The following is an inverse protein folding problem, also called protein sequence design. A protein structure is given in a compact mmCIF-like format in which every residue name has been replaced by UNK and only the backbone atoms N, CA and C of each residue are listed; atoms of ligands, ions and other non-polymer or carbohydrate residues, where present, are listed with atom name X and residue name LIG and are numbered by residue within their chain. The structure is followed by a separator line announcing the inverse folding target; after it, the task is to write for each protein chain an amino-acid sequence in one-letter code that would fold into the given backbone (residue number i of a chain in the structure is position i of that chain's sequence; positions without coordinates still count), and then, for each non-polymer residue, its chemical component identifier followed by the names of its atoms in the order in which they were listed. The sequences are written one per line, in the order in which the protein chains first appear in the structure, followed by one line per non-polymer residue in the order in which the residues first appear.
data_IF_682530214682
#
_entry.id   IF_682530214682
#
_cell.length_a   1.000
_cell.length_b   1.000
_cell.length_c   1.000
_cell.angle_alpha   90.00
_cell.angle_beta   90.00
_cell.angle_gamma   90.00
#
_symmetry.space_group_name_H-M   'P 1'
#
loop_
_entity.id
_entity.type
_entity.pdbx_description
1 polymer ?
#
# COMPACT_ATOMS: atom_id res chain seq x y z
N UNK A 1 14.45 38.54 5.93
CA UNK A 1 15.31 37.25 7.10
C UNK A 1 14.98 36.38 6.43
N UNK A 2 15.93 35.30 5.68
CA UNK A 2 15.17 34.32 4.82
C UNK A 2 16.19 32.97 5.62
N UNK A 3 14.68 32.42 5.57
CA UNK A 3 15.33 30.56 6.29
C UNK A 3 14.76 30.07 5.60
N UNK A 4 15.86 29.23 4.35
CA UNK A 4 15.47 28.21 3.89
C UNK A 4 15.99 26.84 4.48
N UNK A 5 15.07 26.01 5.07
CA UNK A 5 15.25 24.78 5.67
C UNK A 5 15.35 23.73 4.87
N UNK A 6 16.54 22.99 4.06
CA UNK A 6 16.79 21.68 3.57
C UNK A 6 16.45 21.00 4.37
N UNK A 7 15.87 19.43 3.41
CA UNK A 7 15.09 18.09 4.16
C UNK A 7 16.25 17.69 3.96
N UNK A 8 17.48 16.80 4.27
CA UNK A 8 18.04 15.99 3.85
C UNK A 8 17.30 14.68 3.97
N UNK A 9 17.05 13.76 2.54
CA UNK A 9 16.61 12.37 2.44
C UNK A 9 18.21 11.51 2.85
N UNK A 10 18.06 10.87 3.68
CA UNK A 10 19.41 9.82 4.01
C UNK A 10 18.89 8.82 3.08
N UNK A 11 19.48 8.33 2.10
CA UNK A 11 19.48 7.32 1.61
C UNK A 11 20.44 6.16 2.14
N UNK A 12 20.02 5.35 2.77
CA UNK A 12 20.79 4.00 3.05
C UNK A 12 21.20 3.37 1.98
N UNK A 13 22.31 2.94 1.44
CA UNK A 13 23.08 1.85 0.04
C UNK A 13 23.43 1.00 1.06
N UNK A 14 23.16 -0.02 1.06
CA UNK A 14 23.17 -1.25 1.72
C UNK A 14 23.56 -2.30 0.43
N UNK A 15 25.08 -2.52 0.34
CA UNK A 15 26.01 -3.00 -0.58
C UNK A 15 26.01 -4.93 0.45
N UNK A 16 25.14 -5.45 -0.10
CA UNK A 16 25.71 -6.91 0.41
C UNK A 16 26.61 -7.67 -0.26
N UNK A 17 28.04 -8.25 0.18
CA UNK A 17 28.96 -9.09 -0.83
C UNK A 17 28.01 -10.01 -1.09
N UNK A 18 28.37 -11.09 -1.92
CA UNK A 18 27.43 -12.12 -2.30
C UNK A 18 29.06 -12.72 -2.53
N UNK A 19 29.20 -13.56 -1.01
CA UNK A 19 30.18 -14.88 -1.23
C UNK A 19 29.30 -16.12 -2.34
N UNK A 20 30.68 -16.73 -3.29
CA UNK A 20 30.08 -17.74 -4.51
C UNK A 20 30.48 -19.02 -3.94
N UNK A 21 29.71 -19.97 -3.58
CA UNK A 21 30.52 -20.54 -3.29
C UNK A 21 30.23 -21.57 -5.01
N UNK A 22 30.75 -22.88 -4.62
CA UNK A 22 31.39 -23.84 -5.98
C UNK A 22 29.96 -24.86 -6.48
N UNK A 23 30.09 -25.32 -7.45
CA UNK A 23 28.35 -25.04 -7.90
C UNK A 23 29.17 -26.98 -7.25
N UNK A 24 27.91 -27.69 -6.25
CA UNK A 24 27.76 -28.99 -5.66
C UNK A 24 26.64 -29.53 -7.02
N UNK A 25 26.85 -30.35 -7.82
CA UNK A 25 26.42 -31.11 -8.69
C UNK A 25 25.62 -32.70 -7.38
N UNK A 26 24.35 -31.46 -7.48
CA UNK A 26 23.58 -32.86 -6.66
C UNK A 26 22.80 -33.73 -7.82
N UNK A 27 22.31 -35.04 -7.62
CA UNK A 27 21.80 -36.19 -8.39
C UNK A 27 20.49 -35.65 -8.39
N UNK A 28 19.80 -35.83 -9.62
CA UNK A 28 18.44 -35.04 -9.67
C UNK A 28 17.65 -36.02 -8.94
N UNK A 29 17.19 -35.25 -7.82
CA UNK A 29 16.01 -35.50 -6.82
C UNK A 29 14.65 -35.58 -7.52
N UNK A 30 13.66 -36.27 -7.51
CA UNK A 30 12.22 -37.00 -8.32
C UNK A 30 11.83 -35.39 -7.95
N UNK A 31 11.67 -34.67 -9.16
CA UNK A 31 10.95 -33.55 -9.61
C UNK A 31 9.59 -33.37 -9.08
N UNK A 32 9.59 -33.27 -7.82
CA UNK A 32 8.06 -33.30 -7.29
C UNK A 32 7.27 -32.26 -8.13
N UNK A 33 6.32 -32.42 -8.80
CA UNK A 33 5.44 -31.87 -9.86
C UNK A 33 4.49 -31.10 -8.91
N UNK A 34 5.14 -29.92 -8.98
CA UNK A 34 4.55 -28.85 -8.03
C UNK A 34 3.15 -28.47 -8.63
N UNK A 35 2.13 -28.82 -7.87
CA UNK A 35 0.50 -28.16 -8.63
C UNK A 35 0.17 -26.92 -7.60
N UNK A 36 0.56 -26.56 -8.62
CA UNK A 36 0.10 -24.85 -8.63
C UNK A 36 -1.61 -24.37 -8.00
N UNK A 37 -1.72 -24.50 -6.72
CA UNK A 37 -2.97 -23.87 -6.54
C UNK A 37 -3.79 -22.69 -7.36
N UNK A 38 -4.61 -22.93 -8.35
CA UNK A 38 -4.59 -21.30 -8.81
C UNK A 38 -5.66 -20.94 -7.96
N UNK A 39 -6.09 -21.68 -7.20
CA UNK A 39 -7.57 -20.89 -6.17
C UNK A 39 -6.51 -19.68 -5.32
N UNK A 40 -5.06 -19.91 -5.13
CA UNK A 40 -4.71 -19.09 -3.76
C UNK A 40 -3.94 -18.03 -4.26
N UNK A 41 -3.72 -17.00 -4.01
CA UNK A 41 -3.01 -15.59 -4.14
C UNK A 41 -1.12 -16.04 -4.44
N UNK A 42 -0.59 -15.62 -5.21
CA UNK A 42 0.67 -15.54 -4.98
C UNK A 42 1.26 -15.26 -3.85
N UNK A 43 2.62 -15.76 -3.14
CA UNK A 43 3.33 -15.15 -2.09
C UNK A 43 3.31 -13.87 -1.96
N UNK A 44 3.69 -13.25 -3.02
CA UNK A 44 4.04 -11.71 -3.24
C UNK A 44 2.99 -11.03 -2.81
N UNK A 45 2.10 -11.45 -3.18
CA UNK A 45 0.57 -10.66 -2.50
C UNK A 45 0.24 -10.02 -1.36
N UNK A 46 1.09 -11.61 -0.60
CA UNK A 46 1.02 -11.06 1.19
C UNK A 46 1.76 -9.85 1.05
N UNK A 47 2.78 -9.41 1.32
CA UNK A 47 4.03 -8.48 0.80
C UNK A 47 3.50 -6.91 0.68
N UNK A 48 2.84 -7.50 -0.37
CA UNK A 48 2.11 -5.97 -1.23
C UNK A 48 0.85 -5.62 -0.54
N UNK A 49 0.10 -6.41 0.34
CA UNK A 49 -1.11 -6.16 1.05
C UNK A 49 -0.32 -5.52 2.56
N UNK A 50 0.15 -5.99 3.24
CA UNK A 50 0.90 -5.68 4.32
C UNK A 50 1.14 -4.49 3.76
N UNK A 51 2.42 -3.93 3.10
CA UNK A 51 2.89 -2.66 2.76
C UNK A 51 1.97 -1.71 2.35
N UNK A 52 0.78 -2.18 1.31
CA UNK A 52 -0.25 -1.05 1.39
C UNK A 52 -0.75 -0.80 2.59
N UNK A 53 -0.93 -1.10 3.45
CA UNK A 53 -1.97 -1.30 4.55
C UNK A 53 -1.38 -0.35 5.61
N UNK A 54 -0.06 -0.71 6.32
CA UNK A 54 1.21 -0.05 6.51
C UNK A 54 1.36 1.46 6.19
N UNK A 55 1.30 1.48 5.03
CA UNK A 55 1.84 2.75 3.68
C UNK A 55 0.67 3.67 3.94
N UNK A 56 -0.60 3.30 3.67
CA UNK A 56 -2.11 3.81 4.12
C UNK A 56 -1.55 4.29 5.40
N UNK A 57 -1.98 3.65 6.77
CA UNK A 57 -1.72 3.91 8.04
C UNK A 57 -0.71 5.17 8.18
N UNK A 58 0.82 5.20 7.78
CA UNK A 58 1.33 6.05 7.60
C UNK A 58 1.59 7.33 7.33
N UNK A 59 0.55 7.04 6.01
CA UNK A 59 0.06 8.33 5.17
C UNK A 59 -0.95 9.41 6.22
N UNK A 60 -2.04 8.73 6.67
CA UNK A 60 -2.68 9.40 7.15
C UNK A 60 -2.47 9.62 8.70
N UNK A 61 -1.59 9.50 9.23
CA UNK A 61 -0.87 9.94 10.63
C UNK A 61 0.03 10.79 10.36
N UNK A 62 0.69 10.47 9.14
CA UNK A 62 1.65 11.33 8.84
C UNK A 62 1.09 13.05 8.04
N UNK A 63 0.20 12.94 7.85
CA UNK A 63 -0.94 14.22 7.52
C UNK A 63 -1.33 15.17 8.78
N UNK A 64 -1.76 13.61 9.77
CA UNK A 64 -2.38 14.64 10.83
C UNK A 64 -1.02 15.00 11.78
N UNK A 65 -0.14 14.55 11.85
CA UNK A 65 0.99 14.48 12.84
C UNK A 65 1.35 16.47 12.95
N UNK A 66 1.83 16.96 11.77
CA UNK A 66 2.04 18.03 11.75
C UNK A 66 1.38 19.35 12.36
N UNK A 67 -0.59 18.89 12.14
CA UNK A 67 -1.37 19.70 12.49
C UNK A 67 -1.38 19.71 14.31
N UNK A 68 -0.83 18.86 15.16
CA UNK A 68 -0.44 18.79 16.52
C UNK A 68 0.66 19.61 16.88
N UNK A 69 1.14 20.15 15.76
CA UNK A 69 2.38 21.43 16.23
C UNK A 69 2.15 22.20 15.76
N UNK A 70 0.92 22.76 14.45
CA UNK A 70 0.22 23.99 14.04
C UNK A 70 -0.36 24.57 14.43
N UNK A 71 -1.55 23.89 15.47
CA UNK A 71 -2.14 24.05 16.12
C UNK A 71 -2.41 23.93 17.42
N UNK A 72 -1.03 24.18 18.81
CA UNK A 72 -1.28 23.10 19.92
C UNK A 72 -2.42 23.69 20.90
N UNK A 73 -2.96 25.22 20.32
CA UNK A 73 -3.91 25.80 21.20
C UNK A 73 -5.71 24.99 21.18
N UNK A 74 -4.98 24.14 19.98
CA UNK A 74 -6.26 23.52 19.73
C UNK A 74 -6.99 22.42 20.42
N UNK A 75 -8.01 22.38 21.18
CA UNK A 75 -8.64 20.98 22.21
C UNK A 75 -8.59 20.17 21.06
N UNK A 76 -7.62 19.19 21.72
CA UNK A 76 -7.78 17.93 21.27
C UNK A 76 -6.50 17.35 20.64
N UNK A 77 -5.67 18.56 19.72
CA UNK A 77 -4.93 18.59 19.19
C UNK A 77 -3.07 17.45 19.63
N UNK A 78 -3.37 18.06 20.86
CA UNK A 78 -1.95 16.80 21.59
C UNK A 78 -2.42 15.59 21.04
N UNK A 79 -3.32 14.69 21.09
CA UNK A 79 -3.74 13.89 20.65
C UNK A 79 -3.05 13.61 19.78
N UNK A 80 -3.31 14.21 18.18
CA UNK A 80 -2.93 13.49 17.00
C UNK A 80 -1.62 13.16 17.21
N UNK A 81 -0.51 13.10 18.14
CA UNK A 81 0.59 12.35 17.83
C UNK A 81 0.81 11.32 18.51
N UNK A 82 -0.52 10.70 18.97
CA UNK A 82 -0.86 9.11 19.37
C UNK A 82 -1.23 8.52 17.84
N UNK A 83 -0.37 7.63 17.58
CA UNK A 83 -0.99 7.05 16.04
C UNK A 83 -2.29 6.27 16.39
N UNK A 84 -3.10 5.87 15.93
CA UNK A 84 -4.66 4.63 16.20
C UNK A 84 -5.59 5.39 16.71
N UNK A 85 -4.92 5.49 17.98
CA UNK A 85 -5.55 5.63 19.29
C UNK A 85 -5.71 7.69 18.99
N UNK A 86 -4.83 8.21 18.65
CA UNK A 86 -4.90 9.91 18.99
C UNK A 86 -6.18 10.57 18.37
N UNK A 87 -6.46 10.01 16.79
CA UNK A 87 -7.28 10.85 16.31
C UNK A 87 -8.98 10.25 16.76
N UNK A 88 -9.20 9.36 17.38
CA UNK A 88 -10.56 9.20 18.46
C UNK A 88 -10.18 9.55 19.79
N UNK A 89 -9.24 10.07 20.31
CA UNK A 89 -8.99 11.47 21.46
C UNK A 89 -9.11 12.37 21.10
N UNK A 90 -8.77 12.50 20.43
CA UNK A 90 -8.92 14.08 19.52
C UNK A 90 -10.36 14.49 19.00
N UNK A 91 -10.99 13.43 18.82
CA UNK A 91 -12.26 13.99 18.08
C UNK A 91 -13.41 13.60 19.04
N UNK A 92 -12.81 13.28 20.71
CA UNK A 92 -13.33 12.78 22.02
C UNK A 92 -13.49 14.23 22.62
N UNK A 93 -12.62 14.96 22.21
CA UNK A 93 -12.46 16.33 22.58
C UNK A 93 -12.27 17.34 21.77
N UNK A 94 -13.22 17.08 20.58
CA UNK A 94 -13.11 17.80 19.81
C UNK A 94 -14.85 19.45 20.30
N UNK A 95 -13.92 19.83 20.94
CA UNK A 95 -15.10 21.37 21.64
C UNK A 95 -14.68 22.66 21.38
N UNK A 96 -15.21 23.62 21.55
CA UNK A 96 -14.39 24.51 21.75
C UNK A 96 -13.49 25.42 22.68
N UNK A 97 -12.60 26.16 22.70
CA UNK A 97 -11.83 26.70 23.81
C UNK A 97 -12.25 27.49 24.61
N UNK A 98 -12.14 28.08 25.57
CA UNK A 98 -12.97 28.87 26.45
C UNK A 98 -13.31 29.86 26.47
N UNK A 99 -12.38 30.66 25.62
CA UNK A 99 -12.18 31.98 25.19
C UNK A 99 -12.10 32.80 24.18
N UNK A 100 -12.90 31.50 23.10
CA UNK A 100 -12.91 31.50 21.45
C UNK A 100 -14.36 31.68 20.73
N UNK A 101 -14.71 32.06 20.24
CA UNK A 101 -16.41 32.38 19.24
C UNK A 101 -15.96 31.07 18.52
N UNK A 102 -16.86 29.83 19.36
CA UNK A 102 -16.85 28.62 18.21
C UNK A 102 -17.72 28.59 17.02
N UNK A 103 -16.87 28.58 16.43
CA UNK A 103 -17.62 28.66 15.02
C UNK A 103 -18.18 27.01 14.53
N UNK A 104 -19.37 26.73 14.67
CA UNK A 104 -19.83 25.12 14.29
C UNK A 104 -19.44 24.36 13.17
N UNK A 105 -19.25 25.39 12.14
CA UNK A 105 -18.92 24.84 10.90
C UNK A 105 -17.31 24.26 10.99
N UNK A 106 -16.31 25.28 11.77
CA UNK A 106 -15.23 24.42 12.11
C UNK A 106 -15.00 23.77 12.73
N UNK A 107 -15.44 23.36 13.78
CA UNK A 107 -16.05 22.01 14.70
C UNK A 107 -16.14 21.35 14.01
N UNK A 108 -17.11 21.30 13.33
CA UNK A 108 -17.62 20.20 12.48
C UNK A 108 -16.80 19.63 11.75
N UNK A 109 -16.10 20.26 10.44
CA UNK A 109 -15.08 20.00 9.81
C UNK A 109 -14.17 19.40 10.36
N UNK A 110 -13.14 20.29 11.79
CA UNK A 110 -12.37 19.35 12.64
C UNK A 110 -12.59 17.76 13.06
N UNK A 111 -13.80 17.54 13.32
CA UNK A 111 -14.45 16.49 13.54
C UNK A 111 -14.52 14.93 13.15
N UNK A 112 -15.10 15.56 11.74
CA UNK A 112 -15.06 14.98 10.14
C UNK A 112 -13.48 14.32 9.99
N UNK A 113 -12.68 15.38 9.66
CA UNK A 113 -11.35 15.14 9.53
C UNK A 113 -10.65 13.86 10.45
N UNK A 114 -10.71 14.31 12.26
CA UNK A 114 -10.76 13.76 12.81
C UNK A 114 -10.57 11.74 12.80
N UNK A 115 -12.05 11.81 12.52
CA UNK A 115 -12.61 10.69 12.13
C UNK A 115 -12.23 10.10 10.77
N UNK A 116 -12.08 10.62 9.86
CA UNK A 116 -11.54 9.78 8.77
C UNK A 116 -9.95 9.70 8.87
N UNK A 117 -9.13 10.24 9.55
CA UNK A 117 -7.85 10.10 9.73
C UNK A 117 -7.61 8.59 10.54
N UNK A 118 -8.20 8.73 12.00
CA UNK A 118 -8.99 7.70 12.87
C UNK A 118 -9.17 6.30 11.41
N UNK A 119 -10.02 6.46 10.90
CA UNK A 119 -10.65 5.18 10.09
C UNK A 119 -9.37 4.66 8.76
N UNK A 120 -8.66 5.94 8.45
CA UNK A 120 -7.81 5.59 7.53
C UNK A 120 -5.96 4.88 8.30
N UNK A 121 -6.09 5.34 10.17
CA UNK A 121 -4.91 4.71 10.00
C UNK A 121 -5.39 3.47 10.43
N UNK A 122 -6.63 2.98 11.49
CA UNK A 122 -7.19 1.66 11.93
C UNK A 122 -6.91 0.83 10.76
N UNK A 123 -7.95 1.50 9.64
CA UNK A 123 -8.54 0.74 8.16
C UNK A 123 -6.88 0.23 7.67
N UNK A 124 -5.74 1.09 7.47
CA UNK A 124 -4.65 0.66 6.94
C UNK A 124 -3.68 -0.67 7.89
N UNK A 125 -4.22 -0.41 9.07
CA UNK A 125 -3.78 -1.46 10.15
C UNK A 125 -4.56 -2.82 9.52
N UNK A 126 -5.98 -2.58 9.66
CA UNK A 126 -6.99 -3.90 9.53
C UNK A 126 -6.20 -4.53 7.92
N UNK A 127 -6.23 -3.66 6.85
CA UNK A 127 -5.62 -4.40 5.81
C UNK A 127 -4.04 -5.07 5.93
N UNK A 128 -3.54 -4.35 6.67
CA UNK A 128 -1.92 -4.90 7.75
C UNK A 128 -2.44 -6.59 8.05
N UNK A 129 -2.66 -6.40 8.81
CA UNK A 129 -2.89 -7.15 9.58
C UNK A 129 -3.78 -9.06 8.68
N UNK A 130 -5.21 -8.53 7.76
CA UNK A 130 -5.40 -9.74 7.13
C UNK A 130 -4.38 -9.90 6.10
N UNK A 131 -3.37 -9.08 5.68
CA UNK A 131 -1.95 -9.32 4.63
C UNK A 131 -1.42 -10.36 5.91
N UNK A 132 -1.05 -10.12 6.90
CA UNK A 132 -0.45 -11.35 7.69
C UNK A 132 -1.39 -12.51 7.66
N UNK A 133 -2.43 -12.78 7.67
CA UNK A 133 -3.54 -14.07 8.02
C UNK A 133 -3.44 -14.73 6.78
N UNK A 134 -3.59 -13.98 5.75
CA UNK A 134 -3.50 -14.15 3.83
C UNK A 134 -2.94 -15.56 3.53
N UNK A 135 -4.04 -16.30 3.38
CA UNK A 135 -3.30 -17.54 2.94
C UNK A 135 -2.86 -17.47 1.50
N UNK A 136 -1.67 -17.84 1.25
CA UNK A 136 -1.11 -18.26 -0.31
C UNK A 136 -0.10 -19.25 -0.96
N UNK A 137 -0.14 -19.33 -2.18
CA UNK A 137 0.52 -20.68 -2.58
C UNK A 137 1.91 -20.30 -2.04
N UNK A 138 2.34 -21.83 -1.72
CA UNK A 138 3.92 -21.95 -1.59
C UNK A 138 4.83 -21.55 -2.82
N UNK A 139 5.49 -20.75 -2.91
CA UNK A 139 6.37 -20.12 -3.69
C UNK A 139 7.33 -21.10 -4.14
N UNK A 140 7.23 -22.56 -4.64
CA UNK A 140 8.62 -23.19 -4.52
C UNK A 140 9.85 -22.22 -5.40
N UNK A 141 10.83 -22.88 -4.82
CA UNK A 141 12.14 -22.71 -5.30
C UNK A 141 11.82 -21.85 -6.38
N UNK A 142 12.08 -20.96 -7.41
CA UNK A 142 12.41 -20.17 -8.07
C UNK A 142 13.53 -21.65 -9.05
N UNK A 143 12.84 -22.41 -10.05
CA UNK A 143 13.87 -23.22 -10.65
C UNK A 143 14.89 -22.61 -11.26
N UNK A 144 16.01 -22.01 -10.93
CA UNK A 144 16.95 -21.53 -12.08
C UNK A 144 16.68 -22.61 -13.54
N UNK A 145 16.65 -21.53 -14.21
CA UNK A 145 15.84 -21.87 -15.81
C UNK A 145 15.11 -22.56 -16.47
N UNK A 146 13.87 -22.70 -15.83
CA UNK A 146 12.58 -22.85 -16.18
C UNK A 146 11.46 -21.36 -16.49
N UNK A 147 11.21 -20.98 -17.95
CA UNK A 147 10.89 -20.01 -18.23
C UNK A 147 9.63 -19.68 -17.40
N UNK A 148 9.08 -18.63 -16.90
CA UNK A 148 8.23 -18.04 -16.09
C UNK A 148 7.24 -18.56 -17.45
N UNK A 149 6.35 -19.66 -17.00
CA UNK A 149 5.29 -20.11 -17.69
C UNK A 149 4.37 -18.68 -17.71
N UNK A 150 4.61 -18.09 -18.83
CA UNK A 150 3.36 -17.22 -19.35
C UNK A 150 2.23 -17.71 -19.41
N UNK A 151 1.70 -16.97 -18.57
CA UNK A 151 -0.24 -17.57 -18.46
C UNK A 151 -0.22 -17.38 -20.32
N UNK A 152 -0.80 -18.70 -20.64
CA UNK A 152 -1.22 -18.30 -22.07
C UNK A 152 -2.01 -17.41 -22.44
N UNK A 153 -1.35 -16.12 -22.91
CA UNK A 153 -1.98 -15.18 -23.01
C UNK A 153 -2.73 -15.40 -24.57
N UNK A 154 -4.24 -15.56 -23.83
CA UNK A 154 -5.20 -15.40 -25.24
C UNK A 154 -5.37 -13.72 -25.48
N UNK A 155 -4.17 -13.23 -25.66
CA UNK A 155 -3.81 -11.94 -26.43
C UNK A 155 -4.37 -13.01 -27.93
N UNK A 156 -5.10 -12.50 -28.93
CA UNK A 156 -4.87 -12.65 -30.38
C UNK A 156 -3.74 -11.78 -31.01
N UNK A 157 -3.03 -12.79 -31.53
CA UNK A 157 -2.13 -11.53 -32.07
C UNK A 157 -2.12 -10.74 -32.38
N UNK A 158 -1.39 -9.95 -32.33
CA UNK A 158 -2.07 -8.31 -32.57
C UNK A 158 -0.29 -8.38 -34.08
N UNK A 159 -0.99 -7.86 -34.92
CA UNK A 159 -0.20 -7.92 -36.25
C UNK A 159 0.72 -6.49 -35.56
N UNK A 160 2.51 -7.02 -36.15
CA UNK A 160 3.67 -6.21 -35.77
C UNK A 160 3.30 -5.00 -36.41
N UNK A 161 3.59 -3.91 -35.87
CA UNK A 161 3.91 -2.50 -35.89
C UNK A 161 3.27 -1.34 -37.03
N UNK A 162 2.96 -0.50 -36.63
CA UNK A 162 2.85 0.94 -37.40
C UNK A 162 2.99 1.93 -35.85
N UNK A 163 4.38 2.47 -36.37
CA UNK A 163 4.73 3.35 -34.87
C UNK A 163 3.92 4.78 -35.26
N UNK A 164 3.19 5.19 -34.12
CA UNK A 164 2.64 6.02 -34.08
C UNK A 164 0.88 6.53 -33.48
N UNK A 165 -0.02 5.35 -32.87
CA UNK A 165 -1.14 4.93 -33.00
C UNK A 165 -1.56 5.24 -31.02
N UNK A 166 -1.77 5.58 -30.61
CA UNK A 166 -2.33 5.25 -29.06
C UNK A 166 -3.29 4.23 -29.34
N UNK A 167 -2.88 3.33 -28.55
CA UNK A 167 -4.31 2.29 -28.70
C UNK A 167 -4.93 1.78 -27.98
N UNK A 168 -5.95 2.43 -28.02
CA UNK A 168 -7.01 2.30 -26.70
C UNK A 168 -7.83 1.07 -26.60
N UNK A 169 -7.63 0.01 -25.97
CA UNK A 169 -8.60 -0.91 -25.61
C UNK A 169 -8.97 -0.91 -24.38
N UNK A 170 -10.30 -0.91 -24.50
CA UNK A 170 -11.46 -1.18 -23.20
C UNK A 170 -11.25 -2.48 -22.42
N UNK A 171 -10.82 -2.89 -21.45
CA UNK A 171 -10.91 -4.48 -20.92
C UNK A 171 -12.01 -4.13 -20.47
N UNK A 172 -13.05 -5.02 -20.26
CA UNK A 172 -13.45 -5.24 -19.12
C UNK A 172 -12.95 -6.01 -17.90
N UNK A 173 -13.04 -5.67 -17.03
CA UNK A 173 -12.69 -5.95 -16.06
C UNK A 173 -13.89 -6.48 -14.72
N UNK A 174 -14.22 -7.82 -14.91
CA UNK A 174 -15.15 -8.24 -13.25
C UNK A 174 -14.43 -8.05 -12.01
N UNK A 175 -14.77 -7.68 -11.12
CA UNK A 175 -14.45 -7.54 -10.21
C UNK A 175 -15.61 -7.58 -9.71
N UNK A 176 -15.38 -9.36 -8.98
CA UNK A 176 -15.98 -10.33 -8.11
C UNK A 176 -18.42 -10.67 -9.10
N UNK A 177 -18.87 -11.28 -8.17
CA UNK A 177 -20.19 -11.91 -8.90
C UNK A 177 -20.42 -10.24 -9.54
N UNK A 178 -20.64 -9.65 -8.79
CA UNK A 178 -21.64 -8.31 -9.41
C UNK A 178 -20.47 -6.56 -10.52
N UNK A 179 -19.60 -6.76 -10.40
CA UNK A 179 -18.85 -5.88 -10.69
C UNK A 179 -18.17 -5.47 -12.18
N UNK A 180 -18.76 -4.74 -12.53
CA UNK A 180 -18.11 -4.63 -13.99
C UNK A 180 -17.30 -3.16 -13.74
N UNK A 181 -16.00 -3.33 -13.95
CA UNK A 181 -15.15 -2.21 -14.06
C UNK A 181 -14.25 -2.03 -15.04
N UNK A 182 -14.09 -0.37 -15.70
CA UNK A 182 -13.30 -0.24 -16.65
C UNK A 182 -12.11 -0.05 -16.36
N UNK A 183 -11.01 -1.05 -16.81
CA UNK A 183 -9.52 -0.50 -16.60
C UNK A 183 -9.10 -0.14 -18.21
N UNK A 184 -8.24 0.83 -18.17
CA UNK A 184 -7.19 1.42 -19.02
C UNK A 184 -5.79 0.72 -18.56
N UNK A 185 -5.08 0.35 -20.09
CA UNK A 185 -3.95 0.21 -19.91
C UNK A 185 -3.01 0.41 -20.93
N UNK A 186 -2.02 0.86 -21.36
CA UNK A 186 -1.21 1.42 -21.81
C UNK A 186 0.37 1.42 -21.90
N UNK A 187 1.17 1.34 -22.67
CA UNK A 187 2.06 1.04 -22.57
C UNK A 187 3.42 2.58 -22.32
N UNK A 188 3.82 3.41 -21.70
CA UNK A 188 4.07 4.27 -21.19
C UNK A 188 5.67 4.11 -21.16
#
# INVERSE_FOLDING_TARGET
MNRSAAIAVAVLSGSAAIAQAPPAQADEAPTREYIVDDRLPPASTRWKVIVGGLGATAAFYGAAQPFSYAWPESPGSMYLRYPVVGPWLAFAHNGCAVDDSCNTIWLVARGILEAFDGLGQAGGLAIALEGIFMPTSPEGPAQPGKPKRRSPSNTPETPSTQPGNLFYIPRPIVVGQHGVGLGISGLF
#
